data_IF_721341439421
#
_entry.id   IF_721341439421
#
_cell.length_a   1.000
_cell.length_b   1.000
_cell.length_c   1.000
_cell.angle_alpha   90.00
_cell.angle_beta   90.00
_cell.angle_gamma   90.00
#
_symmetry.space_group_name_H-M   'P 1'
#
loop_
_entity.id
_entity.type
_entity.pdbx_description
1 polymer ?
#
# COMPACT_ATOMS: atom_id res chain seq x y z
N UNK A 1 14.36 -14.52 -8.97
CA UNK A 1 13.29 -15.08 -7.83
C UNK A 1 13.56 -14.30 -6.88
N UNK A 2 12.66 -13.20 -6.66
CA UNK A 2 12.89 -12.55 -5.30
C UNK A 2 13.11 -13.14 -4.13
N UNK A 3 13.00 -12.20 -3.15
CA UNK A 3 12.92 -12.98 -1.31
C UNK A 3 12.05 -13.50 -1.03
N UNK A 4 10.80 -12.59 -1.33
CA UNK A 4 10.03 -13.06 -0.99
C UNK A 4 9.06 -14.55 -1.59
N UNK A 5 9.69 -14.53 -2.92
CA UNK A 5 8.97 -15.76 -3.44
C UNK A 5 9.82 -16.77 -2.89
N UNK A 6 10.81 -16.71 -2.36
CA UNK A 6 11.73 -17.93 -1.91
C UNK A 6 11.07 -18.25 -0.50
N UNK A 7 10.44 -17.26 0.26
CA UNK A 7 10.08 -17.23 1.98
C UNK A 7 8.00 -17.70 1.63
N UNK A 8 7.65 -17.52 0.50
CA UNK A 8 7.01 -18.29 0.30
C UNK A 8 6.73 -19.35 -0.31
N UNK A 9 7.37 -19.67 -1.19
CA UNK A 9 8.06 -21.19 -1.82
C UNK A 9 8.41 -22.15 -0.23
N UNK A 10 9.44 -21.38 0.36
CA UNK A 10 9.53 -22.23 1.89
C UNK A 10 8.45 -22.61 2.55
N UNK A 11 7.37 -21.88 3.02
CA UNK A 11 6.11 -21.79 3.50
C UNK A 11 5.47 -22.84 2.88
N UNK A 12 4.82 -23.33 1.84
CA UNK A 12 4.10 -24.02 1.17
C UNK A 12 4.97 -25.01 1.17
N UNK A 13 6.41 -25.35 1.06
CA UNK A 13 6.99 -26.53 1.23
C UNK A 13 7.09 -27.35 2.38
N UNK A 14 6.71 -26.39 3.40
CA UNK A 14 6.59 -26.88 4.75
C UNK A 14 5.19 -27.03 5.35
N UNK A 15 4.27 -26.50 4.59
CA UNK A 15 2.74 -26.82 4.93
C UNK A 15 2.28 -28.05 4.00
N UNK A 16 2.76 -28.60 2.85
CA UNK A 16 2.56 -29.73 1.97
C UNK A 16 2.91 -30.46 3.18
N UNK A 17 4.15 -30.70 3.63
CA UNK A 17 4.69 -31.91 4.29
C UNK A 17 3.52 -32.00 5.31
N UNK A 18 3.29 -31.00 6.08
CA UNK A 18 2.71 -31.16 7.05
C UNK A 18 0.56 -31.53 6.96
N UNK A 19 0.62 -31.55 5.32
CA UNK A 19 -0.84 -31.97 5.22
C UNK A 19 -0.61 -33.13 4.96
N UNK A 20 0.78 -33.52 4.68
CA UNK A 20 0.70 -35.14 3.77
C UNK A 20 1.08 -36.31 4.79
N UNK A 21 1.61 -35.79 5.92
CA UNK A 21 1.50 -36.02 7.40
C UNK A 21 1.09 -36.29 8.12
N UNK A 22 -0.33 -35.89 8.03
CA UNK A 22 -1.73 -35.86 8.91
C UNK A 22 -2.95 -37.25 8.74
N UNK A 23 -3.04 -38.21 9.40
CA UNK A 23 -3.78 -39.23 9.47
C UNK A 23 -4.97 -39.13 8.41
N UNK A 24 -5.31 -39.51 7.15
CA UNK A 24 -6.63 -39.23 6.65
C UNK A 24 -7.94 -39.64 7.26
N UNK A 25 -8.32 -38.62 8.05
CA UNK A 25 -9.58 -38.24 8.46
C UNK A 25 -10.97 -37.61 7.14
N UNK A 26 -11.10 -38.79 6.83
CA UNK A 26 -12.29 -38.66 5.97
C UNK A 26 -14.07 -38.00 6.68
N UNK A 27 -13.62 -36.85 7.06
CA UNK A 27 -15.45 -36.23 7.22
C UNK A 27 -14.68 -34.62 6.57
N UNK A 28 -15.79 -34.45 5.69
CA UNK A 28 -16.74 -33.17 5.42
C UNK A 28 -15.87 -31.95 5.46
N UNK A 29 -14.71 -31.25 4.84
CA UNK A 29 -14.03 -30.08 5.19
C UNK A 29 -14.28 -29.22 3.87
N UNK A 30 -15.22 -29.92 3.03
CA UNK A 30 -15.68 -29.19 1.36
C UNK A 30 -16.65 -28.53 1.40
N UNK A 31 -17.77 -29.03 2.68
CA UNK A 31 -18.94 -28.65 2.33
C UNK A 31 -19.30 -27.39 3.13
N UNK A 32 -18.17 -26.66 3.44
CA UNK A 32 -18.21 -25.09 3.85
C UNK A 32 -18.00 -24.14 3.19
N UNK A 33 -18.02 -24.74 2.02
CA UNK A 33 -17.58 -23.94 1.08
C UNK A 33 -18.56 -23.15 -0.09
N UNK A 34 -19.74 -24.01 0.27
CA UNK A 34 -20.93 -24.25 -0.48
C UNK A 34 -22.11 -22.70 0.03
N UNK A 35 -21.79 -22.11 0.36
CA UNK A 35 -22.79 -20.87 0.70
C UNK A 35 -22.74 -19.47 -0.45
N UNK A 36 -22.81 -19.75 -1.35
CA UNK A 36 -22.00 -18.43 -2.71
C UNK A 36 -23.33 -17.37 -2.62
N UNK A 37 -24.23 -17.46 -1.36
CA UNK A 37 -25.16 -16.40 -1.04
C UNK A 37 -24.82 -15.54 0.10
N UNK A 38 -24.08 -16.10 1.15
CA UNK A 38 -23.66 -15.43 2.27
C UNK A 38 -22.76 -14.18 2.32
N UNK A 39 -22.05 -14.30 1.01
CA UNK A 39 -20.81 -13.47 1.12
C UNK A 39 -21.20 -12.07 -0.06
N UNK A 40 -21.91 -12.79 -1.14
CA UNK A 40 -22.31 -11.90 -1.84
C UNK A 40 -23.49 -10.79 -0.92
N UNK A 41 -24.20 -11.02 -0.27
CA UNK A 41 -25.01 -10.10 0.94
C UNK A 41 -24.13 -9.10 1.34
N UNK A 42 -23.18 -9.73 1.99
CA UNK A 42 -22.16 -9.07 2.93
C UNK A 42 -21.57 -7.74 2.11
N UNK A 43 -20.58 -8.31 0.89
CA UNK A 43 -20.03 -7.59 0.16
C UNK A 43 -20.52 -7.21 -1.40
N UNK A 44 -20.50 -6.30 -1.56
CA UNK A 44 -20.88 -5.81 -3.25
C UNK A 44 -19.82 -5.91 -3.67
N UNK A 45 -19.70 -7.51 -4.37
CA UNK A 45 -18.61 -8.62 -5.38
C UNK A 45 -18.87 -7.69 -6.70
N UNK A 46 -17.68 -7.21 -7.02
CA UNK A 46 -17.53 -6.78 -8.81
C UNK A 46 -17.16 -8.14 -9.31
N UNK A 47 -17.41 -8.31 -10.21
CA UNK A 47 -17.26 -9.33 -11.29
C UNK A 47 -15.55 -8.92 -12.23
N UNK A 48 -14.95 -10.24 -12.15
CA UNK A 48 -13.61 -9.89 -12.85
C UNK A 48 -13.90 -9.55 -13.96
N UNK A 49 -13.17 -8.57 -14.57
CA UNK A 49 -13.37 -7.60 -16.06
C UNK A 49 -12.84 -9.46 -17.15
N UNK A 50 -12.94 -8.89 -18.25
CA UNK A 50 -12.44 -9.91 -19.20
C UNK A 50 -10.75 -10.11 -19.51
N UNK A 51 -10.31 -9.32 -19.05
CA UNK A 51 -8.55 -9.12 -19.20
C UNK A 51 -8.26 -10.66 -17.73
N UNK A 52 -8.48 -10.06 -16.81
CA UNK A 52 -8.55 -10.85 -15.74
C UNK A 52 -8.99 -12.18 -15.91
N UNK A 53 -10.38 -12.62 -16.14
CA UNK A 53 -11.02 -13.73 -16.45
C UNK A 53 -9.98 -14.45 -17.46
N UNK A 54 -9.39 -13.76 -18.94
CA UNK A 54 -8.15 -14.30 -19.38
C UNK A 54 -7.01 -14.96 -18.70
N UNK A 55 -6.55 -13.64 -17.87
CA UNK A 55 -5.30 -14.69 -17.04
C UNK A 55 -5.27 -15.38 -16.71
N UNK A 56 -6.37 -15.50 -15.91
CA UNK A 56 -6.75 -16.59 -14.39
C UNK A 56 -7.32 -17.75 -15.72
N UNK A 57 -7.63 -18.13 -16.83
CA UNK A 57 -8.01 -19.01 -17.61
C UNK A 57 -6.11 -19.62 -18.08
N UNK A 58 -5.65 -18.51 -18.30
CA UNK A 58 -4.29 -19.19 -19.20
C UNK A 58 -3.36 -19.66 -17.51
N UNK A 59 -3.67 -19.33 -16.19
CA UNK A 59 -2.79 -19.77 -15.38
C UNK A 59 -3.51 -21.15 -14.91
N UNK A 60 -4.57 -21.34 -15.44
CA UNK A 60 -4.96 -22.70 -15.12
C UNK A 60 -4.82 -23.72 -16.18
N UNK A 61 -5.03 -23.21 -17.48
CA UNK A 61 -4.48 -24.07 -18.22
C UNK A 61 -2.40 -24.03 -18.76
N UNK A 62 -1.67 -22.83 -18.46
CA UNK A 62 -0.64 -23.80 -18.48
C UNK A 62 0.01 -24.39 -16.95
N UNK A 63 -0.76 -24.92 -16.18
CA UNK A 63 -0.98 -25.11 -14.93
C UNK A 63 -1.29 -26.24 -14.63
N UNK A 64 -1.68 -27.10 -15.72
CA UNK A 64 -2.90 -27.96 -15.54
C UNK A 64 -2.24 -29.39 -16.07
N UNK A 65 -2.16 -30.50 -15.44
CA UNK A 65 -1.66 -31.56 -15.70
C UNK A 65 -1.71 -32.36 -16.80
N UNK A 66 -1.41 -32.85 -18.12
CA UNK A 66 -1.94 -33.34 -19.22
C UNK A 66 -3.13 -34.25 -19.03
N UNK A 67 -3.28 -34.98 -17.93
CA UNK A 67 -4.20 -36.29 -17.19
C UNK A 67 -5.60 -35.57 -16.96
N UNK A 68 -5.67 -34.17 -16.71
CA UNK A 68 -6.76 -33.77 -15.71
C UNK A 68 -8.11 -33.27 -16.42
N UNK A 69 -9.33 -33.82 -16.45
CA UNK A 69 -9.87 -33.82 -17.38
C UNK A 69 -10.96 -32.67 -17.04
N UNK A 70 -11.11 -31.82 -18.78
CA UNK A 70 -11.63 -30.81 -19.20
C UNK A 70 -12.86 -29.81 -18.17
N UNK A 71 -13.45 -30.80 -17.78
CA UNK A 71 -14.77 -30.74 -16.84
C UNK A 71 -14.55 -30.14 -15.51
N UNK A 72 -13.49 -30.57 -14.88
CA UNK A 72 -12.74 -30.13 -13.88
C UNK A 72 -11.72 -29.05 -13.75
N UNK A 73 -11.05 -28.89 -14.88
CA UNK A 73 -10.57 -27.28 -15.13
C UNK A 73 -11.65 -26.38 -15.12
N UNK A 74 -12.70 -26.85 -16.66
CA UNK A 74 -13.75 -25.58 -16.25
C UNK A 74 -14.40 -25.06 -14.83
N UNK A 75 -15.07 -26.20 -13.74
CA UNK A 75 -15.15 -26.16 -12.34
C UNK A 75 -14.08 -25.24 -11.57
N UNK A 76 -13.10 -25.76 -11.90
CA UNK A 76 -12.14 -25.24 -10.61
C UNK A 76 -11.58 -23.77 -10.84
N UNK A 77 -12.13 -23.30 -12.58
CA UNK A 77 -11.76 -21.98 -12.97
C UNK A 77 -12.97 -21.19 -12.59
N UNK A 78 -14.07 -21.56 -12.61
CA UNK A 78 -15.57 -21.00 -12.19
C UNK A 78 -15.71 -20.59 -10.60
N UNK A 79 -14.88 -21.42 -9.77
CA UNK A 79 -14.39 -21.49 -8.38
C UNK A 79 -13.22 -20.77 -8.11
N UNK A 80 -12.59 -20.45 -9.12
CA UNK A 80 -11.68 -19.43 -8.32
C UNK A 80 -11.33 -18.36 -8.83
N UNK A 81 -12.12 -17.91 -10.06
CA UNK A 81 -12.78 -16.69 -10.19
C UNK A 81 -13.52 -16.18 -9.27
N UNK A 82 -14.44 -16.91 -8.57
CA UNK A 82 -15.33 -16.11 -7.87
C UNK A 82 -14.36 -16.19 -6.43
N UNK A 83 -13.85 -16.50 -5.76
CA UNK A 83 -12.75 -16.72 -4.84
C UNK A 83 -11.90 -15.16 -5.41
N UNK A 84 -11.23 -14.80 -6.57
CA UNK A 84 -10.67 -13.89 -6.67
C UNK A 84 -11.73 -12.49 -6.82
N UNK A 85 -12.83 -12.82 -7.18
CA UNK A 85 -13.57 -11.44 -7.47
C UNK A 85 -13.86 -11.38 -5.58
N UNK A 86 -14.51 -12.15 -4.23
CA UNK A 86 -14.27 -12.02 -3.55
C UNK A 86 -13.33 -11.41 -2.71
N UNK A 87 -12.02 -12.05 -2.75
CA UNK A 87 -10.76 -11.26 -2.25
C UNK A 87 -10.85 -10.09 -2.96
N UNK A 88 -10.87 -9.33 -4.05
CA UNK A 88 -10.40 -8.31 -4.43
C UNK A 88 -11.71 -7.25 -3.97
N UNK A 89 -13.02 -7.77 -3.60
CA UNK A 89 -14.07 -7.06 -2.96
C UNK A 89 -13.49 -6.59 -1.18
N UNK A 90 -12.99 -7.66 -0.72
CA UNK A 90 -12.56 -7.88 0.75
C UNK A 90 -11.38 -6.60 0.88
N UNK A 91 -10.76 -6.95 -0.08
CA UNK A 91 -9.43 -6.04 -0.21
C UNK A 91 -9.89 -4.20 -0.56
N UNK A 92 -10.50 -3.35 -1.91
CA UNK A 92 -11.55 -2.96 -1.75
C UNK A 92 -12.13 -2.36 -0.30
N UNK A 93 -13.25 -3.06 0.47
CA UNK A 93 -13.59 -2.74 1.62
C UNK A 93 -12.56 -2.38 2.87
N UNK A 94 -11.79 -2.73 2.62
CA UNK A 94 -10.82 -3.04 3.90
C UNK A 94 -10.06 -1.67 3.86
N UNK A 95 -9.72 -1.28 2.77
CA UNK A 95 -8.80 0.07 2.52
C UNK A 95 -9.83 1.21 3.39
N UNK A 96 -11.35 1.18 2.27
CA UNK A 96 -12.09 2.33 2.43
C UNK A 96 -12.86 2.71 3.96
N UNK A 97 -12.88 1.23 4.94
CA UNK A 97 -13.11 1.44 5.88
C UNK A 97 -12.06 1.25 7.01
N UNK A 98 -10.54 0.99 6.86
CA UNK A 98 -9.14 1.38 6.79
C UNK A 98 -9.59 3.16 7.13
N UNK A 99 -9.62 3.64 5.67
CA UNK A 99 -9.31 5.19 5.31
C UNK A 99 -10.25 6.03 6.47
N UNK A 100 -11.77 5.31 6.77
CA UNK A 100 -12.46 5.97 7.31
C UNK A 100 -12.24 5.71 8.89
N UNK A 101 -11.97 4.98 9.36
CA UNK A 101 -11.00 4.95 10.88
C UNK A 101 -10.04 5.98 11.19
N UNK A 102 -8.92 6.29 10.52
CA UNK A 102 -7.76 7.16 10.53
C UNK A 102 -8.42 8.72 10.36
N UNK A 103 -9.19 8.72 9.29
CA UNK A 103 -9.89 10.16 9.27
C UNK A 103 -10.91 9.97 10.98
N UNK A 104 -11.47 9.40 11.38
CA UNK A 104 -12.06 9.57 12.69
C UNK A 104 -11.15 9.79 13.41
N UNK A 105 -9.93 9.13 13.92
CA UNK A 105 -8.50 9.08 14.45
C UNK A 105 -8.28 10.27 14.37
N UNK A 106 -7.81 11.13 12.90
CA UNK A 106 -7.23 12.54 13.42
C UNK A 106 -8.26 13.37 13.87
N UNK A 107 -9.82 13.56 13.26
CA UNK A 107 -10.30 14.40 14.10
C UNK A 107 -10.51 14.19 15.45
N UNK A 108 -10.46 12.93 16.03
CA UNK A 108 -10.22 12.93 17.67
C UNK A 108 -9.02 13.96 17.86
N UNK A 109 -7.82 13.76 17.29
CA UNK A 109 -6.70 13.72 17.83
C UNK A 109 -6.11 15.12 17.33
N UNK A 110 -7.19 15.70 16.88
CA UNK A 110 -6.40 17.16 16.47
C UNK A 110 -6.97 18.18 17.10
N UNK A 111 -7.76 17.72 18.63
CA UNK A 111 -7.86 18.55 19.81
C UNK A 111 -6.85 18.07 20.74
N UNK A 112 -5.61 17.39 20.23
CA UNK A 112 -4.98 17.18 21.79
C UNK A 112 -3.40 17.58 21.22
N UNK A 113 -3.24 18.69 21.51
CA UNK A 113 -2.20 19.90 21.98
C UNK A 113 -1.38 19.85 20.34
N UNK A 114 -0.47 19.68 20.04
CA UNK A 114 -0.01 19.96 18.27
C UNK A 114 -0.53 18.92 17.83
N UNK A 115 -1.93 18.78 17.13
CA UNK A 115 -2.59 17.47 16.40
C UNK A 115 -2.01 17.11 15.69
N UNK A 116 -0.89 17.64 14.94
CA UNK A 116 -0.42 16.60 13.86
C UNK A 116 0.90 15.72 14.26
N UNK A 117 1.31 16.42 15.42
CA UNK A 117 2.54 15.47 16.06
C UNK A 117 1.75 14.83 16.56
N UNK A 118 0.78 14.37 17.39
CA UNK A 118 -0.26 13.84 18.17
C UNK A 118 -0.89 13.05 16.84
N UNK A 119 -0.87 12.96 16.17
CA UNK A 119 -1.88 11.81 15.00
C UNK A 119 -0.87 11.34 14.64
N UNK A 120 0.35 11.84 14.06
CA UNK A 120 1.88 11.31 13.52
C UNK A 120 2.16 10.39 14.40
N UNK A 121 2.07 10.36 15.88
CA UNK A 121 2.84 9.23 16.58
C UNK A 121 2.00 8.14 16.55
N UNK A 122 0.39 8.54 16.89
CA UNK A 122 -0.75 7.54 16.59
C UNK A 122 -0.37 6.42 15.54
N UNK A 123 -0.48 7.10 14.55
CA UNK A 123 0.09 6.67 13.11
C UNK A 123 0.99 5.36 13.33
N UNK A 124 2.35 6.20 14.02
CA UNK A 124 3.86 5.30 14.36
C UNK A 124 2.94 3.65 14.95
N UNK A 125 2.22 4.09 16.12
CA UNK A 125 1.81 3.11 17.11
C UNK A 125 0.92 1.85 16.72
N UNK A 126 -0.02 2.29 15.52
CA UNK A 126 -1.03 1.99 14.96
C UNK A 126 -0.10 1.03 13.50
N UNK A 127 0.66 1.67 12.76
CA UNK A 127 0.76 1.17 11.24
C UNK A 127 2.54 0.59 11.36
N UNK A 128 2.84 -0.15 10.59
CA UNK A 128 3.86 -0.68 10.52
C UNK A 128 4.73 0.12 9.39
N UNK A 129 3.53 1.14 8.50
CA UNK A 129 4.22 2.15 7.35
C UNK A 129 3.05 3.43 7.66
N UNK A 130 3.58 4.57 7.77
CA UNK A 130 2.78 5.68 7.58
C UNK A 130 2.20 5.62 6.17
N UNK A 131 3.33 5.30 5.53
CA UNK A 131 2.71 5.77 3.70
C UNK A 131 1.24 4.56 3.26
N UNK A 132 1.20 3.46 4.39
CA UNK A 132 -0.35 2.64 4.09
C UNK A 132 -1.24 3.16 5.10
N UNK A 133 -1.26 3.90 5.67
CA UNK A 133 -2.23 4.54 6.54
C UNK A 133 -2.13 6.28 5.63
N UNK A 134 -1.38 6.56 5.17
CA UNK A 134 -1.79 8.05 4.17
C UNK A 134 -2.51 7.54 2.83
N UNK A 135 -2.49 6.44 2.82
CA UNK A 135 -2.79 6.05 1.20
C UNK A 135 -4.33 5.66 1.41
N UNK A 136 -4.50 4.89 2.42
CA UNK A 136 -5.67 4.82 2.62
C UNK A 136 -7.07 5.78 3.21
N UNK A 137 -6.25 6.39 3.83
CA UNK A 137 -6.63 7.95 4.56
C UNK A 137 -7.22 8.50 3.14
N UNK A 138 -6.25 9.04 2.27
CA UNK A 138 -6.47 9.70 0.74
C UNK A 138 -7.26 8.80 -0.18
N UNK A 139 -7.53 7.61 0.01
CA UNK A 139 -8.55 7.01 -1.15
C UNK A 139 -9.51 6.70 -0.41
N UNK A 140 -10.06 6.71 0.85
CA UNK A 140 -11.36 7.02 1.64
C UNK A 140 -11.39 8.44 1.00
N UNK A 141 -10.73 9.50 1.32
CA UNK A 141 -11.34 10.95 1.01
C UNK A 141 -11.64 11.33 -0.24
N UNK A 142 -10.56 10.74 -1.22
CA UNK A 142 -10.72 10.70 -2.66
C UNK A 142 -12.73 10.32 -3.42
N UNK A 143 -12.62 8.93 -2.64
CA UNK A 143 -14.08 7.97 -2.75
C UNK A 143 -14.92 8.95 -2.37
N UNK A 144 -15.10 10.01 -0.93
CA UNK A 144 -16.07 10.52 -0.50
C UNK A 144 -15.99 12.19 -1.84
N UNK A 145 -14.94 12.32 -2.20
CA UNK A 145 -15.07 13.60 -2.90
C UNK A 145 -15.72 13.27 -4.33
N UNK A 146 -15.31 12.81 -4.56
CA UNK A 146 -16.48 12.15 -6.30
C UNK A 146 -17.78 12.62 -6.26
N UNK A 147 -17.88 13.13 -7.73
CA UNK A 147 -19.43 13.92 -7.41
C UNK A 147 -20.37 13.05 -7.31
N UNK A 148 -20.41 11.17 -8.41
CA UNK A 148 -21.42 10.40 -9.02
C UNK A 148 -21.01 9.09 -7.89
N UNK A 149 -22.04 8.50 -7.64
CA UNK A 149 -22.03 7.07 -7.61
C UNK A 149 -21.45 5.85 -8.36
N UNK A 150 -21.56 6.52 -9.61
CA UNK A 150 -20.96 5.88 -10.57
C UNK A 150 -19.71 6.37 -11.36
N UNK A 151 -18.88 7.45 -10.53
CA UNK A 151 -17.70 7.44 -10.55
C UNK A 151 -17.15 6.93 -9.44
N UNK A 152 -17.58 6.58 -8.24
CA UNK A 152 -17.41 5.85 -7.21
C UNK A 152 -17.20 4.48 -7.18
N UNK A 153 -18.19 3.58 -8.42
CA UNK A 153 -18.12 2.60 -8.65
C UNK A 153 -16.52 1.99 -9.78
N UNK A 154 -16.39 3.25 -10.77
CA UNK A 154 -15.21 2.91 -11.36
C UNK A 154 -14.28 3.20 -10.84
N UNK A 155 -13.78 4.22 -9.70
CA UNK A 155 -12.71 3.98 -9.03
C UNK A 155 -12.30 2.86 -8.33
N UNK A 156 -13.67 1.85 -8.09
CA UNK A 156 -13.22 0.97 -7.53
C UNK A 156 -12.85 -0.18 -8.49
N UNK A 157 -12.86 0.14 -9.84
CA UNK A 157 -12.08 -0.86 -10.73
C UNK A 157 -10.95 -0.49 -10.75
N UNK A 158 -10.39 0.76 -10.29
CA UNK A 158 -9.36 1.32 -11.12
C UNK A 158 -7.87 0.05 -9.74
N UNK A 159 -6.53 -0.08 -10.32
CA UNK A 159 -5.50 -0.71 -9.87
C UNK A 159 -5.55 0.50 -7.97
N UNK A 160 -5.19 -0.07 -6.94
CA UNK A 160 -5.28 0.28 -5.74
C UNK A 160 -3.76 1.28 -6.12
N UNK A 161 -2.40 0.82 -6.81
CA UNK A 161 -1.70 2.22 -7.05
C UNK A 161 -1.69 3.57 -7.69
N UNK A 162 -2.67 3.18 -8.78
CA UNK A 162 -3.51 4.25 -9.41
C UNK A 162 -4.27 4.89 -8.48
N UNK A 163 -4.84 4.56 -8.04
CA UNK A 163 -6.09 5.56 -7.00
C UNK A 163 -5.22 6.31 -6.06
N UNK A 164 -4.05 5.39 -5.33
CA UNK A 164 -3.32 6.54 -4.72
C UNK A 164 -2.23 7.46 -5.01
N UNK A 165 -2.07 7.20 -6.01
CA UNK A 165 -1.25 8.23 -7.23
C UNK A 165 -1.88 9.17 -7.43
N UNK A 166 -3.13 8.80 -7.74
CA UNK A 166 -4.42 10.26 -8.17
C UNK A 166 -5.02 10.70 -7.15
N UNK A 167 -5.24 10.68 -5.75
CA UNK A 167 -5.59 10.47 -5.02
C UNK A 167 -4.68 11.79 -4.09
N UNK A 168 -3.75 11.16 -3.65
CA UNK A 168 -2.44 11.87 -3.53
C UNK A 168 -1.75 12.95 -4.19
N UNK A 169 -1.50 13.22 -5.51
CA UNK A 169 -0.89 14.35 -6.24
C UNK A 169 -1.97 15.33 -6.03
N UNK A 170 -1.43 16.52 -5.89
CA UNK A 170 -1.99 17.82 -6.17
C UNK A 170 -2.65 17.98 -7.47
N UNK A 171 -3.65 18.72 -7.98
CA UNK A 171 -4.26 18.79 -8.92
C UNK A 171 -5.60 18.91 -9.05
N UNK A 172 -6.21 19.89 -9.98
CA UNK A 172 -7.81 19.68 -9.79
C UNK A 172 -8.82 18.99 -9.79
N UNK A 173 -9.92 18.34 -9.09
CA UNK A 173 -10.94 17.55 -9.12
C UNK A 173 -11.34 17.05 -10.74
N UNK A 174 -11.94 18.17 -11.27
CA UNK A 174 -11.77 18.20 -12.44
C UNK A 174 -11.43 16.78 -13.44
N UNK A 175 -9.65 17.55 -13.42
CA UNK A 175 -8.78 16.21 -14.03
C UNK A 175 -8.89 15.00 -13.55
N UNK A 176 -8.54 14.78 -11.97
CA UNK A 176 -8.88 13.99 -11.46
C UNK A 176 -9.89 12.84 -11.85
N UNK A 177 -11.38 13.80 -11.92
CA UNK A 177 -12.55 12.97 -12.51
C UNK A 177 -12.34 12.25 -13.97
N UNK A 178 -11.64 13.56 -14.73
CA UNK A 178 -12.02 13.06 -15.93
C UNK A 178 -10.91 11.74 -16.32
N UNK A 179 -9.71 11.27 -15.52
CA UNK A 179 -8.90 10.40 -15.21
C UNK A 179 -10.02 8.49 -14.51
N UNK A 180 -10.57 9.12 -14.08
CA UNK A 180 -11.45 7.99 -13.17
C UNK A 180 -12.36 7.78 -14.52
N UNK A 181 -13.03 8.41 -15.14
CA UNK A 181 -14.03 8.53 -16.40
C UNK A 181 -13.25 7.46 -17.45
N UNK A 182 -12.37 8.15 -17.52
CA UNK A 182 -11.89 7.64 -18.85
C UNK A 182 -11.52 6.70 -18.75
N UNK A 183 -10.54 5.96 -18.22
CA UNK A 183 -9.42 5.23 -17.89
C UNK A 183 -9.25 4.21 -16.65
N UNK A 184 -10.57 4.23 -16.22
CA UNK A 184 -10.65 3.06 -14.91
C UNK A 184 -10.26 1.42 -15.27
N UNK A 185 -10.54 1.04 -16.11
CA UNK A 185 -10.20 -0.56 -16.87
C UNK A 185 -8.88 -0.42 -17.20
N UNK A 186 -7.98 0.92 -17.02
CA UNK A 186 -6.69 0.40 -17.42
C UNK A 186 -6.02 -0.48 -16.65
N UNK A 187 -5.06 -0.98 -16.80
CA UNK A 187 -3.82 -1.68 -15.91
C UNK A 187 -2.91 -0.84 -15.52
N UNK A 188 -2.65 -1.38 -14.24
CA UNK A 188 -1.40 -0.72 -13.80
C UNK A 188 -0.45 0.22 -14.50
N UNK A 189 0.02 -1.09 -15.27
CA UNK A 189 1.45 0.21 -16.06
C UNK A 189 0.94 0.84 -17.09
N UNK A 190 -0.22 0.66 -17.69
CA UNK A 190 -0.81 2.05 -18.77
C UNK A 190 -1.37 2.92 -17.81
N UNK A 191 -2.17 3.30 -17.00
CA UNK A 191 -2.58 4.23 -16.46
C UNK A 191 -1.72 4.93 -15.37
N UNK A 192 -0.73 4.21 -14.92
CA UNK A 192 0.65 4.93 -14.35
C UNK A 192 1.18 6.47 -15.08
N UNK A 193 1.77 5.77 -16.08
CA UNK A 193 2.06 6.63 -16.89
C UNK A 193 0.89 8.01 -17.53
N UNK A 194 0.01 7.90 -17.75
CA UNK A 194 -0.98 8.79 -18.01
C UNK A 194 -0.98 9.89 -16.54
N UNK A 195 -1.32 9.09 -15.68
CA UNK A 195 -1.31 9.71 -14.15
C UNK A 195 -0.12 10.92 -13.84
N UNK A 196 0.97 10.04 -14.18
CA UNK A 196 2.39 10.69 -14.05
C UNK A 196 2.58 12.30 -14.96
N UNK A 197 1.81 11.68 -16.11
CA UNK A 197 2.20 12.87 -16.99
C UNK A 197 1.05 14.41 -16.84
N UNK A 198 -0.29 13.84 -16.54
CA UNK A 198 -1.20 14.72 -16.09
C UNK A 198 -0.96 15.14 -15.12
N UNK A 199 -0.27 14.62 -13.81
CA UNK A 199 0.05 15.51 -12.70
C UNK A 199 1.21 14.88 -12.09
N UNK A 200 2.41 15.73 -12.95
CA UNK A 200 3.71 15.35 -12.90
C UNK A 200 4.14 15.63 -11.08
N UNK A 201 5.34 15.13 -10.37
CA UNK A 201 5.98 15.70 -9.26
C UNK A 201 6.24 16.57 -9.35
N UNK A 202 5.52 17.61 -8.75
CA UNK A 202 6.86 18.97 -8.51
C UNK A 202 8.30 18.24 -7.84
N UNK A 203 9.09 18.69 -8.47
CA UNK A 203 10.63 18.84 -7.72
C UNK A 203 9.95 19.74 -7.04
N UNK A 204 10.53 19.69 -5.60
CA UNK A 204 10.38 20.52 -5.12
C UNK A 204 11.46 20.81 -4.72
N UNK A 205 12.06 22.00 -5.19
CA UNK A 205 13.26 22.76 -4.32
C UNK A 205 13.00 22.82 -3.13
N UNK A 206 12.03 22.94 -2.14
CA UNK A 206 11.71 22.40 -0.85
C UNK A 206 12.19 20.92 -0.19
N UNK A 207 12.58 20.19 -0.78
CA UNK A 207 13.46 19.08 -0.50
C UNK A 207 14.68 19.67 -0.04
N UNK A 208 15.41 19.77 -0.63
CA UNK A 208 16.50 20.62 -0.46
C UNK A 208 16.68 21.32 0.84
N UNK A 209 15.83 22.70 0.97
CA UNK A 209 16.08 23.42 1.94
C UNK A 209 15.62 22.71 3.01
N UNK A 210 14.66 21.94 2.87
CA UNK A 210 13.79 21.66 4.29
C UNK A 210 14.83 19.77 5.35
N UNK A 211 15.58 19.66 4.18
CA UNK A 211 16.85 18.73 4.79
C UNK A 211 17.75 19.33 4.67
N UNK A 212 18.12 20.18 4.54
CA UNK A 212 19.16 21.32 5.03
C UNK A 212 18.83 21.32 6.53
N UNK A 213 18.08 22.39 6.42
CA UNK A 213 16.99 22.89 7.69
C UNK A 213 17.28 21.52 8.84
N UNK A 214 17.46 20.45 8.58
CA UNK A 214 17.36 19.25 9.62
C UNK A 214 18.46 18.65 9.83
N UNK A 215 19.68 18.82 8.78
CA UNK A 215 20.56 18.36 8.55
C UNK A 215 21.37 19.77 9.86
N UNK A 216 21.16 20.83 9.88
CA UNK A 216 21.51 21.90 10.41
C UNK A 216 21.59 21.67 11.97
N UNK A 217 19.84 21.36 12.08
CA UNK A 217 19.18 21.27 13.44
C UNK A 217 19.84 20.38 14.39
N UNK A 218 20.65 19.27 13.55
CA UNK A 218 20.60 17.70 14.16
C UNK A 218 21.90 18.04 14.58
N UNK A 219 22.62 18.58 13.44
CA UNK A 219 24.36 19.02 13.81
C UNK A 219 24.82 19.72 15.28
N UNK A 220 23.47 21.04 15.57
CA UNK A 220 23.34 22.33 16.06
C UNK A 220 22.79 21.46 17.45
N UNK A 221 22.33 20.16 17.57
CA UNK A 221 21.86 19.08 19.04
C UNK A 221 23.30 18.27 19.34
N UNK A 222 23.95 18.08 18.07
CA UNK A 222 24.89 17.26 18.38
C UNK A 222 26.42 18.11 19.07
N UNK A 223 26.17 19.30 18.68
CA UNK A 223 27.40 20.58 18.85
C UNK A 223 26.67 20.67 20.41
N UNK A 224 25.66 20.85 21.20
CA UNK A 224 25.19 21.00 22.07
C UNK A 224 25.85 20.28 22.81
N UNK A 225 25.27 18.62 22.77
CA UNK A 225 25.78 17.73 23.46
C UNK A 225 27.16 17.31 23.35
N UNK A 226 28.01 17.44 22.76
CA UNK A 226 29.63 17.70 22.85
C UNK A 226 29.81 18.80 23.98
N UNK A 227 29.23 20.18 23.87
CA UNK A 227 29.60 21.26 24.97
C UNK A 227 29.44 20.89 26.01
N UNK A 228 28.46 19.69 26.69
CA UNK A 228 27.75 19.81 27.58
C UNK A 228 28.77 18.71 28.18
N UNK A 229 29.22 17.62 27.24
CA UNK A 229 30.42 16.69 27.80
C UNK A 229 32.02 17.13 27.66
N UNK A 230 32.30 18.31 26.67
CA UNK A 230 33.59 19.02 26.95
C UNK A 230 34.48 18.58 27.72
N UNK A 231 33.84 18.28 29.22
CA UNK A 231 35.07 17.86 30.24
C UNK A 231 35.51 16.31 30.05
N UNK A 232 34.81 15.81 29.52
CA UNK A 232 34.81 14.18 28.90
C UNK A 232 35.92 14.00 27.79
N UNK A 233 36.42 14.89 26.86
CA UNK A 233 36.87 14.79 25.89
C UNK A 233 38.38 14.70 25.94
N UNK A 234 39.36 13.48 25.77
CA UNK A 234 40.20 13.09 25.56
C UNK A 234 40.73 13.83 24.51
N UNK A 235 42.32 14.04 24.26
CA UNK A 235 42.75 14.24 23.21
C UNK A 235 42.68 13.92 22.01
N UNK A 236 42.68 12.68 21.42
CA UNK A 236 42.15 12.13 20.43
C UNK A 236 40.54 12.91 19.69
N UNK A 237 39.79 13.01 20.70
CA UNK A 237 38.53 13.36 20.49
C UNK A 237 38.66 14.76 19.77
N UNK A 238 39.44 16.19 20.85
CA UNK A 238 39.61 17.38 20.36
C UNK A 238 40.54 17.22 19.37
N UNK A 239 41.69 16.84 18.61
CA UNK A 239 42.34 16.32 17.28
C UNK A 239 40.87 16.15 16.08
N UNK A 240 39.73 15.43 16.40
CA UNK A 240 39.07 15.26 15.73
C UNK A 240 38.18 16.41 15.53
N UNK A 241 37.73 16.66 16.59
CA UNK A 241 36.94 18.20 16.79
C UNK A 241 37.68 19.37 15.65
N UNK A 242 38.87 19.65 15.69
CA UNK A 242 39.53 20.64 15.12
C UNK A 242 39.63 19.94 13.53
N UNK A 243 39.46 18.95 13.32
CA UNK A 243 39.63 18.61 11.68
C UNK A 243 37.84 18.45 11.28
N UNK A 244 36.88 18.20 11.98
CA UNK A 244 35.76 18.42 11.68
C UNK A 244 35.64 20.35 11.90
N UNK A 245 36.04 20.79 12.31
CA UNK A 245 36.10 22.41 12.19
C UNK A 245 36.57 23.03 10.83
N UNK A 246 37.74 22.54 10.85
CA UNK A 246 38.20 22.67 9.21
C UNK A 246 37.70 22.43 7.94
N UNK A 247 36.73 21.19 7.82
CA UNK A 247 35.74 20.78 7.43
C UNK A 247 34.76 21.85 6.97
N UNK A 248 34.20 21.95 8.25
CA UNK A 248 33.20 22.99 8.01
C UNK A 248 33.41 24.54 7.66
N UNK A 249 34.92 25.20 7.63
CA UNK A 249 35.06 26.16 7.22
C UNK A 249 35.52 26.00 5.89
N UNK A 250 35.68 24.51 5.41
CA UNK A 250 35.84 24.50 3.97
C UNK A 250 34.38 24.49 3.48
N UNK A 251 33.49 24.49 3.64
CA UNK A 251 32.25 25.01 3.26
C UNK A 251 31.83 26.16 2.98
N UNK A 252 32.71 27.30 3.27
CA UNK A 252 32.25 28.91 2.99
C UNK A 252 32.09 28.71 1.54
N UNK A 253 30.51 29.48 1.38
CA UNK A 253 29.99 30.14 0.34
C UNK A 253 30.90 31.04 0.10
#
# INVERSE_FOLDING_TARGET
MSRENKEASSFLAKFKKQIEESPKQSHSTLAVLETPNAFRSVFAIQDLDQVETQELKQLLENSAPEDKDPYTIQHDFDLLKNITAEIKSIQKQSILLLGERIVKAKTILDFYGNGLTTFTKWLDATFSSRRTAYNCMAYHEFYHALPSDHLRQRLKLMSYKAVYMLASRAGTMEQKVKIVETYYALKQEDIIPIIQEAFPVQETEKKGESALEGDLEELERVIERLFRRSQQLKPKHRQRLKAIKELMIGLTL
#
